data_IF_994193899167
#
_entry.id   IF_994193899167
#
_cell.length_a   1.000
_cell.length_b   1.000
_cell.length_c   1.000
_cell.angle_alpha   90.00
_cell.angle_beta   90.00
_cell.angle_gamma   90.00
#
_symmetry.space_group_name_H-M   'P 1'
#
loop_
_entity.id
_entity.type
_entity.pdbx_description
1 polymer ?
#
# COMPACT_ATOMS: atom_id res chain seq x y z
N UNK A 1 -54.29 12.05 36.55
CA UNK A 1 -53.57 12.69 37.46
C UNK A 1 -53.19 11.73 38.70
N UNK A 2 -52.08 11.89 39.06
CA UNK A 2 -51.42 11.23 40.16
C UNK A 2 -50.31 10.26 39.54
N UNK A 3 -48.94 9.94 39.21
CA UNK A 3 -47.60 10.37 40.17
C UNK A 3 -47.21 8.90 40.31
N UNK A 4 -46.46 8.70 39.16
CA UNK A 4 -44.50 8.66 39.59
C UNK A 4 -43.73 7.83 39.84
N UNK A 5 -43.12 7.20 39.91
CA UNK A 5 -41.47 6.53 40.37
C UNK A 5 -41.59 5.24 41.18
N UNK A 6 -40.95 3.97 40.59
CA UNK A 6 -39.46 4.17 41.47
C UNK A 6 -38.82 2.83 40.17
N UNK A 7 -37.67 3.00 40.17
CA UNK A 7 -37.33 1.58 39.70
C UNK A 7 -35.73 1.97 38.73
N UNK A 8 -34.69 2.53 39.18
CA UNK A 8 -33.48 2.53 38.72
C UNK A 8 -33.23 1.44 38.46
N UNK A 9 -32.75 0.82 37.70
CA UNK A 9 -31.50 -0.31 37.78
C UNK A 9 -30.36 -0.62 36.73
N UNK A 10 -29.28 0.24 36.98
CA UNK A 10 -28.34 0.28 36.08
C UNK A 10 -27.89 -1.32 36.37
N UNK A 11 -27.37 -1.42 35.08
CA UNK A 11 -26.93 -2.82 34.95
C UNK A 11 -26.12 -2.71 33.39
N UNK A 12 -24.89 -3.33 34.04
CA UNK A 12 -23.23 -2.81 33.49
C UNK A 12 -22.75 -2.65 32.55
N UNK A 13 -21.96 -1.94 32.31
CA UNK A 13 -20.79 -1.81 31.10
C UNK A 13 -19.95 -3.22 31.32
N UNK A 14 -20.08 -4.11 30.43
CA UNK A 14 -19.21 -4.94 30.06
C UNK A 14 -20.10 -5.80 29.17
N UNK A 15 -19.03 -6.05 28.28
CA UNK A 15 -19.26 -7.62 27.05
C UNK A 15 -20.09 -7.23 25.91
N UNK A 16 -20.10 -6.44 25.30
CA UNK A 16 -20.20 -6.09 23.75
C UNK A 16 -19.26 -5.30 23.12
N UNK A 17 -18.43 -5.30 22.92
CA UNK A 17 -17.23 -4.67 21.96
C UNK A 17 -16.95 -5.81 21.00
N UNK A 18 -18.04 -5.79 20.12
CA UNK A 18 -18.07 -6.25 18.54
C UNK A 18 -16.51 -5.93 18.12
N UNK A 19 -15.72 -7.58 18.51
CA UNK A 19 -14.59 -7.51 17.75
C UNK A 19 -14.37 -8.08 16.08
N UNK A 20 -14.25 -6.72 15.67
CA UNK A 20 -14.12 -6.37 14.36
C UNK A 20 -12.32 -7.11 14.79
N UNK A 21 -12.16 -8.36 14.70
CA UNK A 21 -10.80 -8.28 14.84
C UNK A 21 -10.17 -8.66 13.39
N UNK A 22 -9.99 -7.87 12.59
CA UNK A 22 -9.18 -7.76 11.62
C UNK A 22 -8.33 -8.96 11.70
N UNK A 23 -9.11 -9.70 10.60
CA UNK A 23 -8.72 -11.29 10.42
C UNK A 23 -6.84 -11.00 9.30
N UNK A 24 -5.84 -10.25 10.74
CA UNK A 24 -4.61 -10.82 9.70
C UNK A 24 -4.67 -12.42 9.85
N UNK A 25 -4.42 -13.00 8.70
CA UNK A 25 -4.31 -14.05 8.76
C UNK A 25 -2.40 -13.80 8.71
N UNK A 26 -2.04 -14.24 9.56
CA UNK A 26 -0.54 -14.54 9.85
C UNK A 26 -0.13 -15.32 8.64
N UNK A 27 0.09 -15.18 7.76
CA UNK A 27 1.55 -15.85 7.17
C UNK A 27 2.77 -15.80 7.10
N UNK A 28 3.40 -16.59 7.64
CA UNK A 28 5.03 -16.43 8.38
C UNK A 28 5.26 -14.48 7.49
N UNK A 29 5.76 -14.17 8.12
CA UNK A 29 6.25 -12.51 7.91
C UNK A 29 6.91 -13.08 6.66
N UNK A 30 6.76 -12.36 5.48
CA UNK A 30 7.70 -12.23 4.57
C UNK A 30 8.36 -11.71 4.53
N UNK A 31 10.08 -12.18 4.57
CA UNK A 31 10.79 -11.19 5.23
C UNK A 31 11.44 -10.68 3.85
N UNK A 32 11.05 -9.03 3.64
CA UNK A 32 11.33 -8.66 2.47
C UNK A 32 13.14 -8.03 2.64
N UNK A 33 13.75 -8.56 1.79
CA UNK A 33 14.95 -8.35 1.76
C UNK A 33 15.78 -6.99 1.05
N UNK A 34 15.88 -6.24 1.67
CA UNK A 34 16.55 -4.99 1.75
C UNK A 34 17.99 -4.67 0.25
N UNK A 35 17.52 -4.40 -0.78
CA UNK A 35 18.46 -4.43 -1.93
C UNK A 35 18.37 -3.33 -2.99
N UNK A 36 19.74 -3.16 -3.24
CA UNK A 36 19.43 -1.63 -5.02
C UNK A 36 19.10 -2.33 -5.68
N UNK A 37 17.89 -1.01 -6.42
CA UNK A 37 17.27 -1.82 -7.51
C UNK A 37 18.51 -2.59 -8.72
N UNK A 38 19.27 -1.55 -9.02
CA UNK A 38 20.23 -2.32 -9.98
C UNK A 38 20.81 -3.49 -9.86
N UNK A 39 20.55 -3.92 -8.20
CA UNK A 39 21.12 -5.38 -8.36
C UNK A 39 19.81 -6.45 -8.36
N UNK A 40 18.26 -5.97 -8.16
CA UNK A 40 17.30 -6.70 -8.20
C UNK A 40 17.16 -6.17 -9.99
N UNK A 41 17.89 -6.01 -10.74
CA UNK A 41 17.59 -5.88 -12.19
C UNK A 41 18.62 -7.10 -12.65
N UNK A 42 19.31 -7.07 -12.10
CA UNK A 42 21.01 -8.30 -12.37
C UNK A 42 20.22 -9.63 -11.90
N UNK A 43 19.38 -9.88 -11.24
CA UNK A 43 18.99 -11.35 -10.51
C UNK A 43 18.56 -12.02 -11.42
N UNK A 44 19.31 -13.66 -11.55
CA UNK A 44 18.55 -14.10 -12.49
C UNK A 44 17.17 -15.21 -11.93
N UNK A 45 16.37 -15.61 -12.56
CA UNK A 45 15.37 -16.62 -12.23
C UNK A 45 16.10 -17.51 -11.82
N UNK A 46 15.05 -18.37 -10.66
CA UNK A 46 15.03 -19.18 -10.10
C UNK A 46 14.15 -20.52 -11.11
N UNK A 47 15.27 -21.01 -11.80
CA UNK A 47 14.57 -21.89 -13.21
C UNK A 47 13.34 -21.06 -13.95
N UNK A 48 12.05 -21.89 -13.98
CA UNK A 48 10.95 -21.56 -14.60
C UNK A 48 10.06 -20.88 -13.68
N UNK A 49 10.82 -20.65 -12.67
CA UNK A 49 9.50 -19.86 -11.79
C UNK A 49 10.10 -18.23 -11.85
N UNK A 50 8.57 -17.24 -12.13
CA UNK A 50 8.91 -16.33 -12.03
C UNK A 50 8.69 -15.35 -11.17
N UNK A 51 8.49 -16.19 -9.65
CA UNK A 51 8.13 -15.15 -9.08
C UNK A 51 9.17 -15.35 -7.78
N UNK A 52 10.39 -16.46 -8.21
CA UNK A 52 11.65 -15.96 -7.45
C UNK A 52 13.19 -15.75 -7.68
N UNK A 53 13.71 -14.94 -7.48
CA UNK A 53 15.12 -15.05 -8.13
C UNK A 53 16.42 -15.74 -6.73
N UNK A 54 17.46 -15.34 -7.55
CA UNK A 54 18.52 -16.24 -7.31
C UNK A 54 19.81 -15.33 -7.01
N UNK A 55 19.91 -14.64 -5.43
CA UNK A 55 20.58 -13.96 -4.71
C UNK A 55 21.62 -14.64 -3.92
N UNK A 56 22.87 -14.77 -4.26
CA UNK A 56 24.04 -15.67 -3.75
C UNK A 56 23.24 -16.68 -3.89
N UNK A 57 23.29 -17.33 -2.67
CA UNK A 57 23.17 -18.62 -1.99
C UNK A 57 21.44 -19.07 -1.75
N UNK A 58 20.71 -17.23 -2.15
CA UNK A 58 19.09 -17.70 -1.22
C UNK A 58 18.33 -17.23 -2.12
N UNK A 59 17.11 -17.80 -2.16
CA UNK A 59 16.10 -17.75 -2.88
C UNK A 59 14.85 -16.87 -2.63
N UNK A 60 14.93 -15.86 -3.06
CA UNK A 60 14.35 -14.86 -2.24
C UNK A 60 12.96 -14.61 -3.70
N UNK A 61 11.66 -13.91 -3.20
CA UNK A 61 10.48 -13.74 -3.54
C UNK A 61 9.97 -12.37 -3.19
N UNK A 62 10.35 -11.72 -2.21
CA UNK A 62 10.28 -10.81 -1.21
C UNK A 62 11.25 -9.81 -0.99
N UNK A 63 11.18 -8.29 -1.86
CA UNK A 63 12.62 -7.45 -1.67
C UNK A 63 11.45 -5.97 -1.09
N UNK A 64 12.96 -5.14 -0.18
CA UNK A 64 12.23 -3.58 0.20
C UNK A 64 13.51 -2.93 -0.57
N UNK A 65 12.64 -1.97 -0.72
CA UNK A 65 13.64 -0.98 -1.81
C UNK A 65 12.62 0.72 -2.05
N UNK A 66 13.65 1.41 -2.13
CA UNK A 66 13.49 2.77 -1.48
C UNK A 66 13.95 3.64 -3.10
N UNK A 67 13.05 4.61 -3.55
CA UNK A 67 13.49 5.43 -4.85
C UNK A 67 12.50 6.12 -5.27
N UNK A 68 12.96 7.06 -5.80
CA UNK A 68 12.55 8.56 -6.27
C UNK A 68 11.48 8.29 -7.42
N UNK A 69 10.13 8.40 -7.98
CA UNK A 69 9.21 8.09 -8.86
C UNK A 69 9.92 9.07 -9.92
N UNK A 70 10.40 8.43 -10.81
CA UNK A 70 10.80 9.35 -12.12
C UNK A 70 9.58 9.07 -13.19
N UNK A 71 8.36 8.52 -12.82
CA UNK A 71 7.50 8.17 -14.30
C UNK A 71 6.15 7.41 -13.43
N UNK A 72 5.10 7.69 -13.73
CA UNK A 72 3.71 7.43 -13.01
C UNK A 72 2.56 6.94 -13.94
N UNK A 73 1.96 5.66 -14.49
CA UNK A 73 1.38 5.11 -15.34
C UNK A 73 -0.04 4.52 -14.44
N UNK A 74 -1.09 4.92 -14.53
CA UNK A 74 -2.52 4.75 -14.01
C UNK A 74 -2.99 3.52 -14.93
N UNK A 75 -3.24 2.88 -14.25
CA UNK A 75 -4.02 1.55 -15.43
C UNK A 75 -5.02 0.68 -14.56
N UNK A 76 -6.24 1.17 -15.15
CA UNK A 76 -7.59 -0.10 -14.40
C UNK A 76 -7.72 -0.17 -12.86
N UNK A 77 -7.63 -1.18 -12.01
CA UNK A 77 -7.30 -1.40 -10.80
C UNK A 77 -5.97 -1.38 -10.54
N UNK A 78 -5.02 -1.14 -10.89
CA UNK A 78 -3.34 -0.28 -10.42
C UNK A 78 -2.69 0.80 -10.73
N UNK A 79 -1.82 1.67 -9.90
CA UNK A 79 -1.08 2.56 -10.52
C UNK A 79 0.41 1.73 -10.71
N UNK A 80 1.10 2.22 -11.53
CA UNK A 80 2.73 1.53 -11.61
C UNK A 80 3.48 3.02 -11.62
N UNK A 81 4.14 2.79 -10.59
CA UNK A 81 5.40 4.01 -10.49
C UNK A 81 6.17 3.78 -10.74
N UNK A 82 7.54 3.99 -11.40
CA UNK A 82 8.52 3.84 -11.96
C UNK A 82 9.56 4.32 -10.89
N UNK A 83 10.20 3.77 -10.20
CA UNK A 83 11.64 4.05 -9.03
C UNK A 83 12.86 4.21 -9.62
N UNK A 84 13.70 5.38 -9.39
CA UNK A 84 15.13 5.26 -9.53
C UNK A 84 15.40 5.71 -7.75
N UNK A 85 16.61 4.53 -7.80
CA UNK A 85 17.95 4.87 -6.67
C UNK A 85 19.15 5.28 -6.60
N UNK A 86 19.26 5.43 -8.46
CA UNK A 86 21.18 5.76 -8.58
C UNK A 86 21.37 4.83 -8.69
N UNK A 87 21.21 3.29 -8.32
CA UNK A 87 21.52 1.91 -8.95
C UNK A 87 20.89 1.23 -10.08
N UNK A 88 19.64 1.65 -10.24
CA UNK A 88 19.02 1.13 -11.50
C UNK A 88 17.13 1.36 -11.24
N UNK A 89 16.65 1.19 -12.53
CA UNK A 89 15.20 2.01 -12.20
C UNK A 89 14.40 0.40 -12.87
N UNK A 90 13.15 0.47 -12.02
CA UNK A 90 11.97 -0.64 -11.56
C UNK A 90 10.85 -0.39 -11.55
N UNK A 91 9.93 -0.78 -12.52
CA UNK A 91 8.47 -0.82 -12.38
C UNK A 91 7.82 -1.75 -10.84
N UNK A 92 7.33 -0.78 -10.44
CA UNK A 92 6.75 -1.15 -9.02
C UNK A 92 4.82 -0.84 -9.24
N UNK A 93 4.14 -2.32 -8.93
CA UNK A 93 2.70 -2.27 -9.27
C UNK A 93 2.17 -2.19 -8.05
N UNK A 94 1.75 -1.13 -7.52
CA UNK A 94 0.36 -0.82 -6.38
C UNK A 94 -0.87 -1.07 -6.63
N UNK A 95 -1.85 -2.20 -6.37
CA UNK A 95 -3.45 -2.27 -6.04
C UNK A 95 -3.74 -1.34 -5.66
N UNK A 96 -4.84 -0.82 -6.31
CA UNK A 96 -5.93 0.38 -5.98
C UNK A 96 -6.65 -0.93 -5.03
N UNK A 97 -7.26 -0.32 -3.61
CA UNK A 97 -8.02 -0.96 -3.24
C UNK A 97 -9.41 -0.58 -3.56
N UNK A 98 -10.13 -1.75 -4.51
CA UNK A 98 -11.06 -1.52 -5.49
C UNK A 98 -12.22 -2.11 -4.23
N UNK A 99 -12.16 -3.14 -3.00
CA UNK A 99 -13.36 -2.49 -2.66
C UNK A 99 -13.82 -1.35 -2.00
N UNK A 100 -12.78 -0.50 -1.40
CA UNK A 100 -13.33 0.80 -0.89
C UNK A 100 -13.51 1.65 -2.26
N UNK A 101 -12.98 0.83 -3.02
CA UNK A 101 -13.49 2.18 -4.71
C UNK A 101 -14.85 1.50 -4.81
N UNK A 102 -15.47 0.50 -4.81
CA UNK A 102 -16.42 -0.29 -5.03
C UNK A 102 -17.40 0.12 -3.99
N UNK A 103 -16.88 0.55 -2.60
CA UNK A 103 -17.78 0.68 -1.75
C UNK A 103 -18.32 2.45 -1.70
N UNK A 104 -17.57 3.18 -1.84
CA UNK A 104 -17.32 4.84 -2.50
C UNK A 104 -18.32 5.17 -3.68
N UNK A 105 -18.28 4.07 -4.46
CA UNK A 105 -19.10 4.12 -5.87
C UNK A 105 -20.66 3.61 -5.59
N UNK A 106 -20.82 2.56 -4.52
CA UNK A 106 -22.17 2.05 -3.62
C UNK A 106 -22.55 3.40 -2.90
N UNK A 107 -21.92 3.55 -2.72
CA UNK A 107 -22.27 4.99 -1.37
C UNK A 107 -23.30 6.34 -2.23
N UNK A 108 -21.87 6.51 -3.64
CA UNK A 108 -22.46 7.75 -4.35
C UNK A 108 -23.34 7.25 -5.00
N UNK A 109 -23.99 5.86 -5.82
CA UNK A 109 -24.95 5.60 -6.02
C UNK A 109 -26.14 5.18 -5.37
N UNK A 110 -26.38 4.76 -3.93
CA UNK A 110 -27.17 5.10 -2.67
C UNK A 110 -27.89 5.88 -2.68
N UNK A 111 -27.09 7.47 -2.61
CA UNK A 111 -27.21 8.89 -3.08
C UNK A 111 -27.75 9.34 -3.82
N UNK A 112 -27.56 9.38 -4.75
CA UNK A 112 -27.92 9.70 -6.20
C UNK A 112 -29.86 8.98 -6.28
N UNK A 113 -29.91 7.95 -5.95
CA UNK A 113 -31.48 7.29 -5.71
C UNK A 113 -31.99 7.81 -4.95
N UNK A 114 -31.85 8.32 -4.12
CA UNK A 114 -32.82 8.54 -2.63
C UNK A 114 -33.37 10.37 -3.18
N UNK A 115 -34.27 10.32 -3.00
CA UNK A 115 -34.80 11.93 -3.29
C UNK A 115 -34.39 12.62 -2.35
N UNK A 116 -34.84 12.12 -1.20
CA UNK A 116 -35.04 12.46 0.20
C UNK A 116 -33.25 13.19 0.49
N UNK A 117 -32.58 12.74 0.41
CA UNK A 117 -30.93 12.93 0.59
C UNK A 117 -30.41 14.05 -0.40
N UNK A 118 -30.87 13.90 -1.40
CA UNK A 118 -30.80 14.77 -2.69
C UNK A 118 -31.06 16.14 -2.10
N UNK A 119 -31.99 16.54 -1.53
CA UNK A 119 -32.72 17.50 -1.26
C UNK A 119 -32.06 18.40 -0.10
N UNK A 120 -31.26 17.51 0.97
CA UNK A 120 -30.61 17.93 1.68
C UNK A 120 -28.93 18.43 1.17
N UNK A 121 -28.43 17.79 0.40
CA UNK A 121 -27.62 17.94 -0.44
C UNK A 121 -27.17 18.87 -1.49
N UNK A 122 -28.28 18.99 -1.75
CA UNK A 122 -28.53 20.38 -2.90
C UNK A 122 -28.87 21.86 -2.16
N UNK A 123 -28.38 21.76 -0.63
CA UNK A 123 -28.63 23.03 0.02
C UNK A 123 -27.32 23.89 0.52
N UNK A 124 -26.41 23.10 0.51
CA UNK A 124 -25.02 23.04 0.98
C UNK A 124 -23.88 22.24 -0.18
N UNK A 125 -23.78 22.94 -0.70
CA UNK A 125 -23.01 23.29 -2.08
C UNK A 125 -21.32 22.11 -2.08
N UNK A 126 -21.20 21.00 -2.55
CA UNK A 126 -20.05 20.14 -2.44
C UNK A 126 -19.70 19.38 -1.10
N UNK A 127 -20.38 19.39 0.22
CA UNK A 127 -19.66 18.80 1.23
C UNK A 127 -19.27 17.47 1.10
N UNK A 128 -20.05 16.68 0.29
CA UNK A 128 -20.23 15.03 0.31
C UNK A 128 -19.45 14.60 -1.11
N UNK A 129 -19.47 15.17 -1.79
CA UNK A 129 -18.82 14.94 -3.34
C UNK A 129 -17.31 15.18 -2.76
N UNK A 130 -16.78 17.02 -2.59
CA UNK A 130 -15.29 16.93 -1.68
C UNK A 130 -15.12 15.60 -0.72
N UNK A 131 -16.04 14.99 0.11
CA UNK A 131 -15.74 14.30 1.28
C UNK A 131 -14.91 12.75 0.46
N UNK A 132 -15.97 12.23 -0.78
CA UNK A 132 -15.76 11.47 -1.55
C UNK A 132 -15.14 11.63 -1.93
N UNK A 133 -14.27 12.62 -2.93
CA UNK A 133 -13.21 13.08 -3.55
C UNK A 133 -11.92 13.28 -2.46
N UNK A 134 -12.31 13.82 -1.45
CA UNK A 134 -10.94 13.60 -0.12
C UNK A 134 -10.44 12.19 -0.03
N UNK A 135 -11.35 11.23 0.46
CA UNK A 135 -11.22 9.73 0.85
C UNK A 135 -10.82 8.64 -0.93
N UNK A 136 -11.14 9.43 -1.88
CA UNK A 136 -10.22 8.80 -3.37
C UNK A 136 -9.37 9.26 -3.26
N UNK A 137 -8.97 11.11 -3.37
CA UNK A 137 -7.22 11.12 -3.01
C UNK A 137 -6.42 10.83 -1.66
N UNK A 138 -6.97 10.67 -0.83
CA UNK A 138 -6.45 10.03 0.74
C UNK A 138 -5.17 9.06 0.28
N UNK A 139 -5.95 8.39 -0.92
CA UNK A 139 -4.78 7.16 -1.34
C UNK A 139 -3.82 7.85 -1.67
N UNK A 140 -2.65 7.97 -1.07
CA UNK A 140 -1.63 8.77 -1.61
C UNK A 140 -1.15 8.35 -3.34
N UNK A 141 -1.78 9.16 -3.87
CA UNK A 141 -1.10 9.49 -5.61
C UNK A 141 0.20 10.44 -5.07
N UNK A 142 1.08 8.97 -5.01
CA UNK A 142 3.02 9.30 -5.25
C UNK A 142 2.76 10.43 -6.51
N UNK A 143 3.36 11.32 -6.53
CA UNK A 143 3.88 12.32 -7.77
C UNK A 143 5.48 12.30 -7.81
N UNK A 144 5.70 12.59 -9.64
CA UNK A 144 6.99 12.42 -10.17
C UNK A 144 7.85 13.24 -9.02
N UNK A 145 9.21 12.73 -8.63
CA UNK A 145 9.90 13.71 -8.10
C UNK A 145 9.84 13.48 -6.09
N UNK A 146 8.62 12.21 -5.83
CA UNK A 146 8.44 12.24 -4.25
C UNK A 146 9.75 10.72 -4.01
N UNK A 147 10.16 10.92 -3.32
CA UNK A 147 10.88 9.40 -2.89
C UNK A 147 9.67 8.52 -1.88
N UNK A 148 9.99 7.02 -2.75
CA UNK A 148 8.29 6.09 -2.31
C UNK A 148 9.53 4.53 -1.55
N UNK A 149 9.04 4.16 -0.78
CA UNK A 149 9.48 3.23 -0.03
C UNK A 149 8.69 1.83 -0.28
N UNK A 150 9.12 0.91 -0.63
CA UNK A 150 8.22 -0.25 -1.36
C UNK A 150 8.87 -1.46 -0.81
N UNK A 151 7.71 -2.41 0.09
CA UNK A 151 8.08 -3.65 0.09
C UNK A 151 7.02 -4.43 -1.12
N UNK A 152 7.29 -5.34 -1.20
CA UNK A 152 6.90 -6.11 -2.34
C UNK A 152 7.15 -7.35 -2.79
N UNK A 153 6.86 -7.88 -3.73
CA UNK A 153 6.91 -9.23 -4.14
C UNK A 153 7.23 -9.26 -5.61
N UNK A 154 8.38 -10.12 -5.92
CA UNK A 154 9.43 -10.26 -7.00
C UNK A 154 8.29 -10.76 -8.33
N UNK A 155 7.93 -9.97 -9.75
CA UNK A 155 7.75 -10.86 -10.71
C UNK A 155 8.41 -10.57 -11.90
N UNK A 156 8.90 -11.48 -12.43
CA UNK A 156 9.57 -11.44 -13.74
C UNK A 156 8.64 -11.83 -14.80
N UNK A 157 8.95 -10.36 -15.93
CA UNK A 157 7.50 -10.40 -17.37
C UNK A 157 7.93 -9.69 -18.04
N UNK A 158 8.23 -10.29 -19.70
CA UNK A 158 8.74 -9.80 -20.46
C UNK A 158 10.21 -9.44 -20.30
N UNK A 159 10.63 -10.41 -19.65
CA UNK A 159 12.83 -10.35 -19.24
C UNK A 159 12.46 -8.67 -18.68
N UNK A 160 12.08 -8.44 -18.10
CA UNK A 160 12.46 -7.56 -16.68
C UNK A 160 11.56 -7.79 -15.63
N UNK A 161 12.50 -7.29 -14.51
CA UNK A 161 11.92 -7.87 -13.27
C UNK A 161 10.96 -6.40 -12.48
N UNK A 162 9.86 -6.73 -12.04
CA UNK A 162 8.99 -5.75 -11.62
C UNK A 162 8.59 -6.01 -10.18
N UNK A 163 8.00 -4.97 -9.50
CA UNK A 163 7.76 -5.59 -7.69
C UNK A 163 6.30 -5.31 -7.87
N UNK A 164 5.57 -5.97 -7.06
CA UNK A 164 3.97 -5.93 -6.43
C UNK A 164 4.10 -5.83 -5.39
N UNK A 165 3.56 -4.43 -5.11
CA UNK A 165 3.65 -3.80 -3.90
C UNK A 165 3.04 -4.58 -2.99
N UNK A 166 3.05 -5.50 -1.30
CA UNK A 166 2.58 -5.07 -0.56
C UNK A 166 2.40 -3.87 0.09
N UNK A 167 3.08 -3.02 0.08
CA UNK A 167 2.90 -1.66 1.04
C UNK A 167 3.83 -0.73 0.12
N UNK A 168 3.35 0.35 0.15
CA UNK A 168 4.46 1.50 -0.22
C UNK A 168 4.21 2.96 0.82
N UNK A 169 4.90 3.70 1.35
CA UNK A 169 5.00 5.23 1.86
C UNK A 169 5.64 5.65 0.85
N UNK A 170 5.28 7.32 1.18
CA UNK A 170 6.57 8.21 0.76
C UNK A 170 7.42 8.45 2.22
N UNK A 171 8.63 8.87 1.50
CA UNK A 171 9.47 9.38 2.04
C UNK A 171 10.53 10.18 2.64
N UNK A 172 10.66 10.51 3.73
CA UNK A 172 11.66 12.00 3.48
C UNK A 172 13.07 11.76 2.97
N UNK A 173 13.88 12.98 3.15
CA UNK A 173 15.18 12.67 2.66
C UNK A 173 16.13 11.94 3.28
N UNK A 174 16.41 12.50 4.65
CA UNK A 174 17.09 11.99 6.04
C UNK A 174 16.44 10.32 5.96
N UNK A 175 16.01 9.94 5.19
CA UNK A 175 15.61 8.36 5.46
C UNK A 175 16.21 8.01 4.20
N UNK A 176 16.22 8.31 3.03
CA UNK A 176 16.64 7.66 1.84
C UNK A 176 18.24 7.99 1.98
N UNK A 177 18.74 9.40 2.68
CA UNK A 177 20.27 8.64 3.14
C UNK A 177 20.79 7.93 3.92
N UNK A 178 19.97 7.61 5.17
CA UNK A 178 20.01 6.53 5.88
C UNK A 178 20.14 4.82 4.95
N UNK A 179 19.16 5.00 4.01
CA UNK A 179 18.86 3.56 3.13
C UNK A 179 20.24 3.45 2.49
N UNK A 180 20.65 4.77 1.93
CA UNK A 180 22.06 3.98 1.16
C UNK A 180 23.19 3.44 2.20
N UNK A 181 23.21 4.17 3.03
CA UNK A 181 23.93 3.35 3.97
C UNK A 181 24.13 2.61 4.93
N UNK A 182 22.89 2.10 5.32
CA UNK A 182 22.30 0.97 5.79
C UNK A 182 22.49 -0.22 4.43
N UNK A 183 22.36 -0.33 3.19
CA UNK A 183 22.50 -1.13 1.71
C UNK A 183 23.96 -1.21 1.71
N UNK A 184 24.63 -0.02 1.82
CA UNK A 184 26.34 -0.61 2.12
C UNK A 184 26.78 -1.29 2.60
N UNK A 185 26.53 -1.06 4.09
CA UNK A 185 27.15 -1.83 5.61
C UNK A 185 26.44 -3.22 4.95
N UNK A 186 24.97 -3.63 4.31
CA UNK A 186 24.01 -4.73 3.97
C UNK A 186 24.98 -5.55 2.97
N UNK A 187 25.36 -4.88 1.87
CA UNK A 187 26.60 -5.61 1.05
C UNK A 187 27.67 -5.88 1.41
N UNK A 188 28.34 -4.85 1.93
CA UNK A 188 30.19 -5.01 2.67
C UNK A 188 29.57 -6.10 3.87
N UNK A 189 29.05 -6.02 4.88
CA UNK A 189 29.01 -7.23 5.63
C UNK A 189 28.15 -8.31 5.85
N UNK A 190 26.90 -8.08 5.39
CA UNK A 190 25.67 -9.44 5.29
C UNK A 190 25.99 -9.92 4.29
N UNK A 191 25.45 -9.47 3.17
CA UNK A 191 25.70 -10.12 1.80
C UNK A 191 26.55 -10.93 1.42
N UNK A 192 27.79 -10.11 1.69
CA UNK A 192 29.03 -11.37 1.60
C UNK A 192 28.66 -12.82 1.31
N UNK A 193 28.57 -13.30 0.38
CA UNK A 193 28.52 -14.84 0.42
C UNK A 193 30.27 -15.18 -0.08
N UNK A 194 30.53 -15.89 1.11
CA UNK A 194 31.51 -16.75 0.85
C UNK A 194 30.94 -17.66 -0.41
#
# INVERSE_FOLDING_TARGET
MDEKFEGREFWDRSESETKLKSQQSSSPAAHHLKLWIGTIKSLKQNGSDNKTAIFGQQIIAYVDVLGTVIDKLSYGKADIYVLDDGSGVISCHVAKNTAELERIEEIRASFQNDSSIMLICNQEDDGLENLLTILEKEKSEYAIGDTLHVQGKLSFYKEEWKIFANTTRAVEFEEENHRCIELDHLYKNIYKTK
#
